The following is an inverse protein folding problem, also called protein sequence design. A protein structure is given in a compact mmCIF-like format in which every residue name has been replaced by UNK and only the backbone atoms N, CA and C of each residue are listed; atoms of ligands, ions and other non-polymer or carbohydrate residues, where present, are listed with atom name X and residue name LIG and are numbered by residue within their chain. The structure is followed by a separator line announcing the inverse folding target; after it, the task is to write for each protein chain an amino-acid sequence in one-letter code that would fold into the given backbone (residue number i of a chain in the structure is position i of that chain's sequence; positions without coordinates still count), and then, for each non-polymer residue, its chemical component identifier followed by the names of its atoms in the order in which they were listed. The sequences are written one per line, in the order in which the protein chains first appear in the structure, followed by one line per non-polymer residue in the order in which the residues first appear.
data_IF_297512231038
#
_entry.id   IF_297512231038
#
_cell.length_a   1.000
_cell.length_b   1.000
_cell.length_c   1.000
_cell.angle_alpha   90.00
_cell.angle_beta   90.00
_cell.angle_gamma   90.00
#
_symmetry.space_group_name_H-M   'P 1'
#
loop_
_entity.id
_entity.type
_entity.pdbx_description
1 polymer ?
#
# COMPACT_ATOMS: atom_id res chain seq x y z
N UNK A 1 -8.97 0.83 19.45
CA UNK A 1 -8.25 1.46 18.61
C UNK A 1 -6.97 1.53 19.34
N UNK A 2 -5.64 0.72 19.34
CA UNK A 2 -4.67 0.90 19.63
C UNK A 2 -3.38 1.67 19.40
N UNK A 3 -3.15 2.34 18.48
CA UNK A 3 -2.52 3.68 17.95
C UNK A 3 -2.39 4.44 19.04
N UNK A 4 -3.55 5.30 19.58
CA UNK A 4 -3.14 5.91 21.23
C UNK A 4 -2.53 5.31 22.18
N UNK A 5 -2.74 4.36 22.22
CA UNK A 5 -1.27 3.22 23.21
C UNK A 5 -0.09 3.28 22.85
N UNK A 6 0.09 3.21 21.33
CA UNK A 6 1.28 2.62 20.71
C UNK A 6 2.49 4.62 20.52
N UNK A 7 1.40 5.44 20.10
CA UNK A 7 2.25 6.78 19.38
C UNK A 7 3.20 7.56 21.03
N UNK A 8 2.46 7.02 22.15
CA UNK A 8 3.06 7.87 23.25
C UNK A 8 4.70 6.76 23.57
N UNK A 9 4.20 5.81 22.85
CA UNK A 9 5.52 4.99 23.26
C UNK A 9 6.52 5.31 22.27
N UNK A 10 6.50 5.97 20.93
CA UNK A 10 7.78 5.85 20.24
C UNK A 10 8.33 7.09 20.73
N UNK A 11 9.91 7.38 21.08
CA UNK A 11 10.68 7.99 20.90
C UNK A 11 11.37 8.83 20.35
N UNK A 12 11.60 9.71 20.56
CA UNK A 12 12.40 10.95 19.46
C UNK A 12 13.46 10.27 18.71
N UNK A 13 13.47 10.13 17.91
CA UNK A 13 14.14 9.37 16.83
C UNK A 13 14.70 10.40 15.48
N UNK A 14 15.86 10.10 15.16
CA UNK A 14 16.39 10.18 13.66
C UNK A 14 15.63 9.72 12.45
N UNK A 15 16.00 8.16 12.84
CA UNK A 15 15.64 6.92 11.49
C UNK A 15 14.55 6.33 12.32
N UNK A 16 13.08 6.01 11.42
CA UNK A 16 12.08 5.28 11.74
C UNK A 16 12.24 3.92 10.48
N UNK A 17 12.10 3.14 11.28
CA UNK A 17 11.85 1.72 10.12
C UNK A 17 10.55 0.94 10.70
N UNK A 18 9.76 0.48 9.52
CA UNK A 18 8.71 -0.06 9.46
C UNK A 18 8.53 -1.38 8.81
N UNK A 19 8.81 -2.37 8.91
CA UNK A 19 9.16 -4.51 8.43
C UNK A 19 8.14 -4.99 8.39
N UNK A 20 6.84 -4.03 8.86
CA UNK A 20 5.80 -4.77 8.27
C UNK A 20 5.03 -3.80 8.66
N UNK A 21 5.11 -3.04 7.30
CA UNK A 21 4.04 -1.96 6.94
C UNK A 21 2.57 -2.04 7.22
N UNK A 22 2.05 -2.86 6.64
CA UNK A 22 0.51 -3.34 6.43
C UNK A 22 -0.20 -1.85 6.02
N UNK A 23 -0.88 -1.26 6.56
CA UNK A 23 -1.99 -0.09 6.44
C UNK A 23 -0.54 0.99 6.83
N UNK A 24 0.31 0.80 7.10
CA UNK A 24 0.91 2.01 7.76
C UNK A 24 0.35 3.56 8.55
N UNK A 25 -0.55 2.56 9.39
CA UNK A 25 -1.64 3.68 10.39
C UNK A 25 -0.45 4.64 11.32
N UNK A 26 0.97 3.71 11.84
CA UNK A 26 1.55 3.95 12.91
C UNK A 26 2.63 5.21 12.12
N UNK A 27 3.14 4.84 11.28
CA UNK A 27 4.02 5.86 9.84
C UNK A 27 3.07 6.71 9.73
N UNK A 28 2.09 6.49 9.37
CA UNK A 28 1.18 8.26 9.54
C UNK A 28 1.09 9.02 10.36
N UNK A 29 0.97 8.48 11.39
CA UNK A 29 0.64 9.00 12.18
C UNK A 29 1.51 9.98 14.06
N UNK A 30 2.81 9.11 13.55
CA UNK A 30 4.19 9.67 14.11
C UNK A 30 4.59 10.59 13.39
N UNK A 31 5.24 11.48 14.31
CA UNK A 31 5.79 12.45 13.83
C UNK A 31 6.87 12.62 12.34
N UNK A 32 6.93 13.11 11.73
CA UNK A 32 7.63 12.97 10.75
C UNK A 32 9.33 12.42 11.06
N UNK A 33 10.09 11.60 10.71
CA UNK A 33 11.72 11.64 10.82
C UNK A 33 12.38 11.65 9.32
N UNK A 34 13.49 12.17 10.02
CA UNK A 34 14.76 12.59 8.50
C UNK A 34 14.87 11.49 7.66
N UNK A 35 14.56 10.20 8.52
CA UNK A 35 14.77 8.89 7.52
C UNK A 35 13.91 7.85 7.43
N UNK A 36 13.44 7.40 7.12
CA UNK A 36 12.08 6.35 7.29
C UNK A 36 12.18 5.34 6.35
N UNK A 37 12.22 4.26 6.71
CA UNK A 37 12.37 2.95 5.49
C UNK A 37 11.04 2.08 6.04
N UNK A 38 10.16 1.61 5.04
CA UNK A 38 9.12 0.65 5.15
C UNK A 38 9.32 -0.09 4.54
N UNK A 39 8.89 -1.45 4.86
CA UNK A 39 8.91 -3.05 4.56
C UNK A 39 7.88 -3.49 4.66
N UNK A 40 7.46 -4.49 3.67
CA UNK A 40 6.15 -5.45 3.75
C UNK A 40 6.81 -6.53 2.93
N UNK A 41 6.55 -8.37 3.69
CA UNK A 41 6.68 -9.32 3.21
C UNK A 41 5.76 -9.57 1.96
N UNK A 42 4.58 -8.98 1.89
CA UNK A 42 3.76 -8.92 0.65
C UNK A 42 4.00 -7.51 -0.10
N UNK A 43 5.20 -8.02 -1.10
CA UNK A 43 5.51 -6.99 -2.29
C UNK A 43 4.68 -6.46 -2.82
N UNK A 44 2.97 -6.64 -2.75
CA UNK A 44 2.01 -5.80 -3.72
C UNK A 44 1.53 -4.48 -2.44
N UNK A 45 1.91 -4.56 -1.16
CA UNK A 45 1.69 -3.38 -0.49
C UNK A 45 2.74 -2.59 -0.97
N UNK A 46 4.16 -2.96 -1.02
CA UNK A 46 5.03 -2.19 -1.25
C UNK A 46 5.37 -1.73 -3.11
N UNK A 47 4.48 -2.60 -3.85
CA UNK A 47 4.26 -1.41 -4.85
C UNK A 47 3.09 -0.93 -4.87
N UNK A 48 2.42 -1.02 -4.00
CA UNK A 48 0.83 -0.40 -4.02
C UNK A 48 1.25 1.27 -3.47
N UNK A 49 2.45 1.27 -2.75
CA UNK A 49 2.69 2.65 -2.08
C UNK A 49 3.45 3.58 -2.22
N UNK A 50 4.56 2.51 -3.40
CA UNK A 50 5.72 3.24 -4.38
C UNK A 50 4.83 3.98 -5.49
N UNK A 51 3.93 3.22 -6.57
CA UNK A 51 3.19 4.07 -7.38
C UNK A 51 2.08 5.06 -5.90
N UNK A 52 1.41 5.30 -5.48
CA UNK A 52 1.05 6.10 -4.72
C UNK A 52 1.75 7.27 -4.81
N UNK A 53 3.51 6.84 -4.40
CA UNK A 53 4.31 8.03 -4.33
C UNK A 53 4.80 8.80 -6.03
N UNK A 54 4.77 7.77 -6.74
CA UNK A 54 5.70 8.53 -7.70
C UNK A 54 4.79 8.73 -9.22
N UNK A 55 3.18 7.67 -9.34
CA UNK A 55 2.21 7.37 -10.09
C UNK A 55 0.71 7.88 -9.33
N UNK A 56 0.47 8.65 -8.58
CA UNK A 56 -0.87 8.53 -7.88
C UNK A 56 -2.16 8.97 -8.64
N UNK A 57 -1.61 9.81 -9.83
CA UNK A 57 -2.56 10.44 -10.83
C UNK A 57 -3.03 9.40 -11.73
N UNK A 58 -2.25 8.40 -12.06
CA UNK A 58 -2.96 7.49 -13.18
C UNK A 58 -3.69 6.39 -11.94
N UNK A 59 -2.62 5.96 -10.87
CA UNK A 59 -3.73 4.74 -10.19
C UNK A 59 -5.22 4.85 -10.01
N UNK A 60 -5.24 6.74 -9.17
CA UNK A 60 -6.58 7.66 -9.20
C UNK A 60 -7.34 7.03 -10.76
N UNK A 61 -7.23 7.80 -11.27
CA UNK A 61 -8.13 7.58 -12.66
C UNK A 61 -7.80 6.20 -13.01
N UNK A 62 -7.29 5.16 -13.19
CA UNK A 62 -7.67 3.47 -13.12
C UNK A 62 -8.71 3.39 -12.19
N UNK A 63 -8.29 3.62 -10.95
CA UNK A 63 -9.42 3.20 -9.37
C UNK A 63 -10.93 3.97 -10.24
N UNK A 64 -11.11 5.38 -10.45
CA UNK A 64 -12.03 5.75 -11.16
C UNK A 64 -12.86 5.26 -12.17
N UNK A 65 -12.32 4.39 -13.15
CA UNK A 65 -13.19 4.36 -14.04
C UNK A 65 -13.45 2.55 -13.73
N UNK A 66 -12.86 2.18 -12.91
CA UNK A 66 -13.22 0.55 -12.16
C UNK A 66 -14.69 0.69 -12.05
N UNK A 67 -15.48 -0.51 -13.14
CA UNK A 67 -17.03 -0.84 -12.52
C UNK A 67 -16.48 -2.30 -11.70
N UNK A 68 -16.79 -2.27 -10.14
CA UNK A 68 -17.26 -3.02 -9.29
C UNK A 68 -18.05 -4.03 -9.70
N UNK A 69 -17.92 -4.98 -9.63
CA UNK A 69 -18.43 -6.26 -10.06
C UNK A 69 -17.78 -7.64 -9.58
N UNK A 70 -18.36 -8.80 -9.66
CA UNK A 70 -18.16 -9.87 -8.78
C UNK A 70 -16.40 -9.98 -9.57
N UNK A 71 -16.89 -10.11 -11.13
CA UNK A 71 -16.22 -10.21 -12.09
C UNK A 71 -14.45 -9.14 -12.44
N UNK A 72 -14.77 -8.35 -11.57
CA UNK A 72 -13.72 -6.94 -12.04
C UNK A 72 -12.67 -7.60 -10.52
N UNK A 73 -13.25 -8.26 -9.62
CA UNK A 73 -12.69 -8.41 -8.19
C UNK A 73 -12.22 -9.86 -8.33
N UNK A 74 -12.33 -10.74 -9.44
CA UNK A 74 -11.49 -12.04 -9.91
C UNK A 74 -10.72 -11.86 -11.24
N UNK A 75 -10.69 -10.97 -11.70
CA UNK A 75 -9.39 -10.51 -11.92
C UNK A 75 -8.17 -9.87 -11.94
N UNK A 76 -8.48 -8.64 -10.53
CA UNK A 76 -8.11 -8.43 -9.56
C UNK A 76 -7.14 -9.02 -8.49
N UNK A 77 -7.55 -9.94 -8.16
CA UNK A 77 -7.27 -11.34 -7.33
C UNK A 77 -6.22 -12.20 -8.28
N UNK A 78 -6.44 -12.30 -9.69
CA UNK A 78 -5.94 -12.76 -10.13
C UNK A 78 -4.39 -12.45 -10.73
N UNK A 79 -4.32 -10.95 -10.77
CA UNK A 79 -2.67 -10.04 -10.58
C UNK A 79 -2.12 -10.49 -9.08
N UNK A 80 -3.39 -9.91 -8.38
CA UNK A 80 -2.69 -10.34 -7.06
C UNK A 80 -1.90 -11.25 -6.64
N UNK A 81 -2.00 -12.88 -7.19
CA UNK A 81 -1.77 -13.63 -6.91
C UNK A 81 -0.60 -13.79 -7.71
N UNK A 82 -0.85 -13.54 -9.04
CA UNK A 82 0.41 -13.93 -9.94
C UNK A 82 1.02 -12.47 -10.23
N UNK A 83 2.03 -12.13 -9.24
CA UNK A 83 2.27 -10.32 -9.26
C UNK A 83 3.81 -10.71 -10.34
N UNK A 84 4.18 -11.80 -10.29
CA UNK A 84 5.59 -11.53 -11.37
C UNK A 84 5.38 -11.51 -12.87
N UNK A 85 3.84 -12.36 -13.00
CA UNK A 85 3.32 -11.76 -14.69
C UNK A 85 3.09 -10.36 -14.95
N UNK A 86 3.14 -9.71 -14.07
CA UNK A 86 2.50 -8.00 -14.14
C UNK A 86 3.51 -7.16 -13.62
N UNK A 87 5.08 -7.84 -13.46
CA UNK A 87 6.09 -7.05 -12.95
C UNK A 87 6.48 -5.65 -13.66
N UNK A 88 6.22 -5.51 -15.25
CA UNK A 88 6.37 -4.28 -15.47
C UNK A 88 5.38 -3.18 -15.07
N UNK A 89 3.88 -3.73 -15.46
CA UNK A 89 2.77 -3.23 -15.39
C UNK A 89 2.25 -2.67 -13.01
N UNK A 90 3.33 -1.90 -12.76
CA UNK A 90 3.22 -1.41 -11.27
C UNK A 90 2.30 -1.01 -10.83
N UNK A 91 1.13 -0.14 -12.32
CA UNK A 91 -0.03 0.69 -11.92
C UNK A 91 -1.50 -0.15 -11.36
N UNK A 92 -1.29 -1.18 -12.79
CA UNK A 92 -2.13 -2.42 -12.26
C UNK A 92 -2.30 -3.40 -11.32
N UNK A 93 -1.01 -3.60 -10.99
CA UNK A 93 -1.03 -3.95 -10.01
C UNK A 93 -1.39 -3.40 -8.61
N UNK A 94 -1.33 -2.18 -8.26
CA UNK A 94 -0.92 -1.32 -7.42
C UNK A 94 -2.76 -0.87 -7.77
N UNK A 95 -3.63 -1.02 -8.56
CA UNK A 95 -4.76 -1.09 -8.64
C UNK A 95 -5.58 -2.50 -8.24
N UNK A 96 -4.88 -3.92 -8.50
CA UNK A 96 -5.06 -5.03 -8.16
C UNK A 96 -5.12 -5.25 -6.71
N UNK A 97 -4.22 -4.72 -6.07
CA UNK A 97 -4.14 -4.67 -4.12
C UNK A 97 -5.21 -3.91 -3.71
N UNK A 98 -5.11 -2.66 -4.37
CA UNK A 98 -6.58 -1.51 -3.59
C UNK A 98 -7.80 -2.17 -4.23
N UNK A 99 -8.17 -2.91 -5.28
CA UNK A 99 -9.51 -4.00 -5.47
C UNK A 99 -9.54 -5.25 -4.43
N UNK A 100 -8.58 -5.66 -4.33
CA UNK A 100 -8.47 -7.00 -3.01
C UNK A 100 -8.73 -6.18 -1.63
N UNK A 101 -8.72 -5.05 -1.11
CA UNK A 101 -8.62 -4.73 0.24
C UNK A 101 -10.17 -4.42 -0.02
N UNK A 102 -10.95 -3.82 -1.28
CA UNK A 102 -12.38 -3.16 -0.92
C UNK A 102 -13.40 -3.49 -0.46
N UNK A 103 -13.57 -5.03 -0.37
CA UNK A 103 -14.35 -5.64 0.58
C UNK A 103 -14.60 -5.59 1.60
#
# INVERSE_FOLDING_TARGET
MMLKNILPLIPDHKIYVEPFFGGGSVYRAKAPAPCEVINDVNMNVINFYQVLKSRSKKLEAKIKETLLSRETYKKAMLIYDCPRLFADDKVTRAWAFRISVSQ
#
